data_IF_880300290846
#
_entry.id   IF_880300290846
#
_cell.length_a   1.000
_cell.length_b   1.000
_cell.length_c   1.000
_cell.angle_alpha   90.00
_cell.angle_beta   90.00
_cell.angle_gamma   90.00
#
_symmetry.space_group_name_H-M   'P 1'
#
loop_
_entity.id
_entity.type
_entity.pdbx_description
1 polymer ?
#
# COMPACT_ATOMS: atom_id res chain seq x y z
N UNK A 1 -30.83 2.25 -22.85
CA UNK A 1 -29.67 1.96 -22.89
C UNK A 1 -28.91 2.19 -21.00
N UNK A 2 -28.35 0.55 -20.84
CA UNK A 2 -28.71 -0.02 -19.47
C UNK A 2 -27.42 0.83 -18.45
N UNK A 3 -27.17 1.30 -17.47
CA UNK A 3 -26.44 1.63 -16.59
C UNK A 3 -25.63 0.45 -15.99
N UNK A 4 -24.53 0.47 -16.55
CA UNK A 4 -24.00 -0.60 -15.77
C UNK A 4 -23.43 -0.61 -14.31
N UNK A 5 -24.50 -0.69 -13.73
CA UNK A 5 -24.14 -0.38 -12.14
C UNK A 5 -23.35 -1.58 -11.87
N UNK A 6 -22.06 -1.09 -11.88
CA UNK A 6 -20.76 -2.31 -11.26
C UNK A 6 -20.94 -1.68 -9.64
N UNK A 7 -21.61 -2.56 -8.57
CA UNK A 7 -21.98 -2.78 -7.14
C UNK A 7 -20.37 -3.35 -7.49
N UNK A 8 -19.48 -2.70 -6.73
CA UNK A 8 -18.04 -2.91 -5.86
C UNK A 8 -18.10 -2.95 -4.49
N UNK A 9 -18.76 -3.28 -3.97
CA UNK A 9 -19.03 -3.58 -2.63
C UNK A 9 -18.49 -2.20 -1.35
N UNK A 10 -19.59 -1.84 -0.75
CA UNK A 10 -19.59 -1.16 0.12
C UNK A 10 -18.35 -1.62 1.12
N UNK A 11 -17.22 -0.62 1.51
CA UNK A 11 -16.44 -0.60 2.64
C UNK A 11 -14.83 -0.10 2.25
N UNK A 12 -14.57 0.90 1.12
CA UNK A 12 -13.25 2.03 1.69
C UNK A 12 -13.08 2.51 0.45
N UNK A 13 -13.92 3.67 0.64
CA UNK A 13 -13.18 4.61 -0.39
C UNK A 13 -11.86 4.95 -0.08
N UNK A 14 -10.96 4.33 -0.75
CA UNK A 14 -9.59 4.71 -0.17
C UNK A 14 -9.36 6.74 -0.39
N UNK A 15 -8.57 7.37 0.51
CA UNK A 15 -8.57 8.40 -0.01
C UNK A 15 -8.40 8.75 -1.11
N UNK A 16 -8.22 10.22 -1.80
CA UNK A 16 -7.26 10.62 -2.65
C UNK A 16 -6.25 11.21 -2.05
N UNK A 17 -5.21 10.42 -1.81
CA UNK A 17 -3.77 11.26 -1.05
C UNK A 17 -2.76 11.39 -2.18
N UNK A 18 -2.38 12.68 -1.51
CA UNK A 18 -1.22 13.47 -2.27
C UNK A 18 0.45 12.49 -2.42
N UNK A 19 0.24 11.55 -3.15
CA UNK A 19 1.68 10.54 -3.10
C UNK A 19 2.64 11.30 -3.61
N UNK A 20 2.49 12.53 -4.63
CA UNK A 20 3.74 13.39 -5.31
C UNK A 20 4.64 13.71 -4.23
N UNK A 21 4.08 14.41 -3.13
CA UNK A 21 4.26 15.30 -2.27
C UNK A 21 5.40 14.12 -0.93
N UNK A 22 4.72 12.87 -1.58
CA UNK A 22 5.19 12.12 0.00
C UNK A 22 5.98 11.83 0.55
N UNK A 23 7.34 11.64 1.67
CA UNK A 23 8.28 11.44 1.93
C UNK A 23 8.62 9.84 2.09
N UNK A 24 8.99 9.32 1.02
CA UNK A 24 9.37 7.94 1.06
C UNK A 24 10.70 7.40 1.58
N UNK A 25 10.37 6.03 2.52
CA UNK A 25 11.15 5.50 3.55
C UNK A 25 11.33 4.19 2.99
N UNK A 26 12.87 3.80 2.73
CA UNK A 26 13.35 2.83 1.86
C UNK A 26 13.32 1.80 3.21
N UNK A 27 13.07 0.58 2.86
CA UNK A 27 13.31 -0.66 4.20
C UNK A 27 14.56 -0.91 3.89
N UNK A 28 15.89 -0.71 3.15
CA UNK A 28 17.04 -0.91 3.36
C UNK A 28 18.36 -0.04 2.60
N UNK A 29 19.17 -0.14 2.90
CA UNK A 29 20.19 0.17 1.96
C UNK A 29 20.35 -1.11 0.76
N UNK A 30 21.12 -0.47 -0.68
CA UNK A 30 21.57 -1.36 -0.96
C UNK A 30 20.35 -2.38 -2.32
N UNK A 31 20.58 -3.20 -2.92
CA UNK A 31 19.66 -3.96 -3.62
C UNK A 31 19.15 -4.85 -2.82
N UNK A 32 18.94 -5.05 -1.36
CA UNK A 32 18.16 -5.76 -0.81
C UNK A 32 16.42 -5.40 0.10
N UNK A 33 16.58 -3.83 -0.03
CA UNK A 33 15.12 -3.02 0.25
C UNK A 33 14.74 -2.26 -1.36
N UNK A 34 13.99 -3.38 -1.57
CA UNK A 34 12.61 -3.00 -2.51
C UNK A 34 11.70 -1.93 -2.49
N UNK A 35 10.99 -2.18 -0.78
CA UNK A 35 9.78 -1.26 -0.84
C UNK A 35 10.23 -0.28 -0.24
N UNK A 36 9.22 0.87 -0.73
CA UNK A 36 9.40 2.01 0.20
C UNK A 36 7.88 1.76 0.80
N UNK A 37 8.04 2.84 1.94
CA UNK A 37 6.76 3.47 2.95
C UNK A 37 6.35 4.52 2.75
N UNK A 38 5.29 5.43 2.66
CA UNK A 38 5.13 6.93 3.22
C UNK A 38 4.07 6.76 4.26
N UNK A 39 4.37 7.84 5.05
CA UNK A 39 3.19 8.18 5.64
C UNK A 39 2.33 9.29 5.27
N UNK A 40 1.33 8.99 4.72
CA UNK A 40 0.42 10.52 4.18
C UNK A 40 -0.77 11.04 4.68
N UNK A 41 -1.17 11.41 5.12
CA UNK A 41 -2.50 12.21 5.90
C UNK A 41 -3.14 10.86 6.45
N UNK A 42 -2.35 10.09 7.56
CA UNK A 42 -2.84 9.36 8.37
C UNK A 42 -2.87 7.90 7.61
N UNK A 43 -2.42 7.56 6.64
CA UNK A 43 -2.57 6.16 5.96
C UNK A 43 -1.24 5.91 5.78
N UNK A 44 -0.86 4.65 5.27
CA UNK A 44 0.28 3.91 4.99
C UNK A 44 0.86 3.48 3.56
N UNK A 45 1.05 4.40 2.74
CA UNK A 45 1.20 3.95 1.29
C UNK A 45 2.64 2.93 1.01
N UNK A 46 2.55 2.18 0.51
CA UNK A 46 3.72 0.51 0.18
C UNK A 46 3.51 0.75 -1.36
N UNK A 47 5.10 0.88 -2.24
CA UNK A 47 5.06 0.37 -3.30
C UNK A 47 6.66 0.03 -3.65
N UNK A 48 7.24 -0.78 -4.94
CA UNK A 48 8.05 -0.71 -5.34
C UNK A 48 8.65 0.03 -5.43
N UNK A 49 10.02 0.23 -5.14
CA UNK A 49 11.11 1.19 -5.43
C UNK A 49 11.47 1.05 -6.67
N UNK A 50 11.69 0.07 -7.20
CA UNK A 50 12.16 -0.56 -9.05
C UNK A 50 11.24 -0.04 -10.05
N UNK A 51 9.72 0.29 -9.49
CA UNK A 51 9.06 0.33 -10.36
C UNK A 51 7.76 1.68 -9.73
N UNK A 52 8.11 2.74 -9.47
CA UNK A 52 7.38 3.63 -8.94
C UNK A 52 6.68 4.38 -9.45
N UNK A 53 6.34 4.12 -11.04
CA UNK A 53 4.92 4.04 -11.38
C UNK A 53 3.93 3.45 -11.20
N UNK A 54 4.28 2.07 -10.96
CA UNK A 54 2.97 0.88 -10.35
C UNK A 54 2.67 1.97 -9.31
N UNK A 55 1.41 1.83 -8.98
CA UNK A 55 0.09 2.19 -7.79
C UNK A 55 0.69 1.56 -6.39
N UNK A 56 0.50 2.86 -6.07
CA UNK A 56 0.98 2.28 -4.43
C UNK A 56 -0.03 1.63 -3.66
N UNK A 57 0.10 0.61 -2.92
CA UNK A 57 -0.61 0.41 -1.79
C UNK A 57 -0.70 0.68 -1.48
N UNK A 58 -2.58 1.22 -0.34
CA UNK A 58 -2.92 2.42 0.52
C UNK A 58 -3.26 1.61 1.42
N UNK A 59 -2.76 1.29 2.93
CA UNK A 59 -3.29 0.77 4.22
C UNK A 59 -3.82 1.75 5.04
N UNK A 60 -5.38 1.83 5.64
CA UNK A 60 -5.56 2.56 6.98
C UNK A 60 -4.52 1.86 7.97
N UNK A 61 -4.32 2.62 9.17
CA UNK A 61 -3.78 2.01 10.30
C UNK A 61 -4.11 0.62 11.02
N UNK A 62 -5.74 0.21 10.84
CA UNK A 62 -5.59 -0.74 11.52
C UNK A 62 -5.16 -1.93 10.49
N UNK A 63 -5.52 -2.02 8.87
CA UNK A 63 -4.90 -3.06 7.92
C UNK A 63 -3.83 -3.13 7.93
N UNK A 64 -2.50 -1.94 8.17
CA UNK A 64 -1.32 -1.79 8.14
C UNK A 64 -0.85 -2.62 9.40
N UNK A 65 -1.53 -2.39 10.51
CA UNK A 65 -1.13 -3.33 11.58
C UNK A 65 -1.42 -5.05 11.20
N UNK A 66 -2.51 -5.22 10.52
CA UNK A 66 -3.12 -6.38 10.23
C UNK A 66 -2.02 -7.06 8.84
N UNK A 67 -1.86 -6.21 8.29
CA UNK A 67 -0.35 -6.62 6.94
C UNK A 67 0.39 -6.89 7.98
N UNK A 68 1.37 -6.17 9.03
CA UNK A 68 2.73 -6.44 9.49
C UNK A 68 2.52 -7.88 10.50
N UNK A 69 1.40 -7.71 11.29
CA UNK A 69 1.22 -9.19 11.79
C UNK A 69 1.26 -10.28 10.76
N UNK A 70 0.34 -10.55 9.82
CA UNK A 70 0.43 -11.36 9.31
C UNK A 70 1.47 -12.04 8.19
N UNK A 71 2.55 -10.87 7.92
CA UNK A 71 3.78 -11.15 7.46
C UNK A 71 5.03 -11.56 8.65
N UNK A 72 4.76 -11.08 9.60
CA UNK A 72 5.60 -11.76 10.70
C UNK A 72 5.17 -13.16 11.06
N UNK A 73 4.05 -13.50 10.68
CA UNK A 73 3.92 -14.71 10.80
C UNK A 73 4.16 -15.51 9.51
N UNK A 74 4.98 -15.23 8.55
CA UNK A 74 5.04 -16.24 6.95
C UNK A 74 4.07 -16.48 6.24
N UNK A 75 3.06 -15.50 6.22
CA UNK A 75 1.48 -15.53 5.75
C UNK A 75 1.75 -15.26 4.22
N UNK A 76 2.89 -14.97 3.88
CA UNK A 76 3.22 -14.65 2.53
C UNK A 76 4.88 -14.81 1.96
N UNK A 77 5.29 -15.95 3.42
CA UNK A 77 6.22 -16.60 2.32
C UNK A 77 5.88 -17.83 1.17
N UNK A 78 6.79 -17.36 0.20
CA UNK A 78 6.56 -18.30 -1.31
C UNK A 78 7.03 -20.01 -0.77
N UNK A 79 6.17 -20.41 -0.66
CA UNK A 79 6.54 -22.26 -0.18
C UNK A 79 7.07 -22.99 -1.09
#
# INVERSE_FOLDING_TARGET
MAESTTERLAGEVKPDLDLANATWQSSGQGRRGNVQIAFVEGYIAMRDRREPDVPAVIFSPGEWRAFVLKARDGAFDLT
#
